data_IF_110399112690
#
_entry.id   IF_110399112690
#
_cell.length_a   1.000
_cell.length_b   1.000
_cell.length_c   1.000
_cell.angle_alpha   90.00
_cell.angle_beta   90.00
_cell.angle_gamma   90.00
#
_symmetry.space_group_name_H-M   'P 1'
#
loop_
_entity.id
_entity.type
_entity.pdbx_description
1 polymer ?
#
# COMPACT_ATOMS: atom_id res chain seq x y z
N UNK A 1 -3.40 12.33 -9.41
CA UNK A 1 -3.89 10.88 -10.42
C UNK A 1 -4.99 10.97 -11.45
N UNK A 2 -5.29 9.99 -12.19
CA UNK A 2 -5.92 10.09 -13.31
C UNK A 2 -6.80 9.37 -12.91
N UNK A 3 -6.81 8.52 -11.93
CA UNK A 3 -8.07 7.33 -11.49
C UNK A 3 -7.92 6.34 -12.56
N UNK A 4 -8.58 5.49 -12.67
CA UNK A 4 -8.71 4.23 -13.03
C UNK A 4 -8.13 3.15 -13.08
N UNK A 5 -6.79 3.36 -12.40
CA UNK A 5 -5.34 2.23 -12.13
C UNK A 5 -5.66 2.58 -10.22
N UNK A 6 -5.45 1.29 -9.51
CA UNK A 6 -5.42 1.76 -8.24
C UNK A 6 -6.15 0.56 -7.07
N UNK A 7 -5.80 0.02 -6.30
CA UNK A 7 -6.36 -0.50 -5.37
C UNK A 7 -7.46 -0.48 -5.39
N UNK A 8 -8.64 -1.54 -4.73
CA UNK A 8 -9.50 -1.32 -4.35
C UNK A 8 -9.91 -2.65 -3.14
N UNK A 9 -11.58 -2.83 -2.89
CA UNK A 9 -11.51 -3.86 -2.06
C UNK A 9 -11.03 -5.28 -1.96
N UNK A 10 -10.86 -5.95 -0.96
CA UNK A 10 -9.95 -7.09 -1.11
C UNK A 10 -8.70 -7.03 -0.91
N UNK A 11 -8.24 -6.12 -1.66
CA UNK A 11 -6.22 -5.69 -1.98
C UNK A 11 -5.73 -5.38 -0.82
N UNK A 12 -6.81 -4.93 0.69
CA UNK A 12 -6.27 -4.32 2.10
C UNK A 12 -5.32 -5.65 2.44
N UNK A 13 -3.88 -5.14 2.93
CA UNK A 13 -2.34 -6.28 3.62
C UNK A 13 -1.67 -7.08 2.31
N UNK A 14 -2.43 -6.43 0.87
CA UNK A 14 -1.12 -6.61 -0.47
C UNK A 14 -0.10 -6.05 -0.85
N UNK A 15 1.11 -6.37 -0.73
CA UNK A 15 2.18 -5.76 -1.05
C UNK A 15 2.48 -4.75 -2.48
N UNK A 16 2.87 -3.74 -2.05
CA UNK A 16 3.66 -2.66 -2.77
C UNK A 16 5.11 -3.11 -3.08
N UNK A 17 5.51 -3.72 -4.23
CA UNK A 17 7.13 -4.30 -4.26
C UNK A 17 7.78 -3.33 -5.59
N UNK A 18 9.05 -3.16 -5.05
CA UNK A 18 9.81 -2.11 -6.79
C UNK A 18 10.96 -2.89 -6.16
N UNK A 19 11.19 -3.60 -7.45
CA UNK A 19 12.50 -3.87 -7.66
C UNK A 19 13.02 -5.12 -6.88
N UNK A 20 12.14 -5.91 -5.86
CA UNK A 20 11.65 -7.17 -4.94
C UNK A 20 11.81 -6.62 -3.78
N UNK A 21 11.99 -5.45 -3.46
CA UNK A 21 11.45 -4.44 -2.11
C UNK A 21 10.69 -4.31 -2.01
N UNK A 22 9.53 -4.46 -0.57
CA UNK A 22 8.38 -4.17 -0.36
C UNK A 22 8.35 -2.94 0.30
N UNK A 23 7.82 -2.19 -0.28
CA UNK A 23 7.60 -0.48 0.12
C UNK A 23 6.49 -0.52 0.79
N UNK A 24 5.21 -1.20 0.58
CA UNK A 24 3.95 -0.37 0.70
C UNK A 24 3.16 -1.99 1.15
N UNK A 25 2.13 -1.75 2.26
CA UNK A 25 0.96 -2.43 2.43
C UNK A 25 -0.19 -1.74 2.27
N UNK A 26 -0.68 -2.74 1.18
CA UNK A 26 -2.21 -1.91 0.85
C UNK A 26 -3.24 -1.65 2.05
N UNK A 27 -3.52 -0.31 2.33
CA UNK A 27 -4.22 -0.08 3.38
C UNK A 27 -5.89 0.54 3.23
N UNK A 28 -6.14 1.46 2.50
CA UNK A 28 -7.35 2.07 2.05
C UNK A 28 -7.41 2.97 1.39
N UNK A 29 -8.03 2.92 0.19
CA UNK A 29 -8.76 4.33 -0.73
C UNK A 29 -10.59 5.01 -0.32
N UNK A 30 -9.98 5.84 -0.86
CA UNK A 30 -11.86 6.76 -1.16
C UNK A 30 -11.73 5.99 -2.69
N UNK A 31 -13.13 5.40 -2.57
CA UNK A 31 -13.55 4.68 -3.59
C UNK A 31 -12.28 3.85 -4.14
N UNK A 32 -12.71 2.73 -5.53
CA UNK A 32 -11.65 2.21 -6.12
C UNK A 32 -10.89 3.20 -7.34
N UNK A 33 -9.86 3.49 -7.11
CA UNK A 33 -9.12 3.71 -8.24
C UNK A 33 -9.96 5.05 -8.79
N UNK A 34 -10.22 5.82 -8.08
CA UNK A 34 -11.14 7.59 -7.66
C UNK A 34 -10.35 8.51 -8.17
N UNK A 35 -10.32 9.32 -9.14
CA UNK A 35 -9.55 10.42 -10.04
C UNK A 35 -9.40 11.46 -8.92
N UNK A 36 -8.08 11.93 -8.59
CA UNK A 36 -8.05 12.40 -7.65
C UNK A 36 -7.53 12.21 -5.95
N UNK A 37 -7.69 11.00 -5.85
CA UNK A 37 -7.66 10.13 -4.50
C UNK A 37 -7.08 9.22 -4.85
N UNK A 38 -5.32 9.17 -4.81
CA UNK A 38 -4.47 8.08 -4.74
C UNK A 38 -4.91 6.74 -3.49
N UNK A 39 -4.73 5.60 -3.52
CA UNK A 39 -4.70 4.76 -2.78
C UNK A 39 -3.48 5.14 -1.45
N UNK A 40 -3.77 4.80 -0.39
CA UNK A 40 -3.01 4.92 0.75
C UNK A 40 -2.73 3.77 0.90
N UNK A 41 -0.86 3.77 1.28
CA UNK A 41 -0.17 1.89 1.67
C UNK A 41 0.59 2.76 3.07
N UNK A 42 0.69 1.85 4.33
CA UNK A 42 1.20 1.67 5.24
C UNK A 42 2.85 2.01 4.86
N UNK A 43 3.58 2.68 5.08
CA UNK A 43 4.71 2.93 5.00
C UNK A 43 6.09 1.65 5.40
N UNK A 44 6.54 0.66 5.28
CA UNK A 44 6.94 -0.40 5.48
C UNK A 44 8.38 -0.37 6.06
N UNK A 45 9.20 0.65 5.56
CA UNK A 45 10.21 1.63 6.08
C UNK A 45 10.23 1.88 7.36
N UNK A 46 8.73 2.50 8.11
CA UNK A 46 8.53 3.13 9.07
C UNK A 46 8.52 1.79 10.37
N UNK A 47 8.21 0.54 10.20
CA UNK A 47 8.29 -0.56 10.85
C UNK A 47 9.18 -1.61 10.79
N UNK A 48 10.49 -1.45 10.36
CA UNK A 48 11.26 -2.53 9.96
C UNK A 48 11.63 -2.95 11.49
N UNK A 49 12.25 -1.77 12.58
CA UNK A 49 12.34 -2.31 13.82
C UNK A 49 11.74 -2.86 14.58
N UNK A 50 10.69 -2.85 14.63
CA UNK A 50 9.20 -3.50 15.02
C UNK A 50 9.12 -4.90 14.18
N UNK A 51 9.19 -4.97 12.82
CA UNK A 51 9.38 -6.48 12.23
C UNK A 51 10.36 -7.45 12.56
N UNK A 52 11.39 -6.54 12.86
CA UNK A 52 12.91 -7.67 13.40
C UNK A 52 12.50 -7.93 14.62
N UNK A 53 12.47 -7.39 15.46
CA UNK A 53 11.81 -7.57 17.44
C UNK A 53 11.13 -9.04 17.11
N UNK A 54 10.08 -8.65 16.07
CA UNK A 54 8.72 -9.97 16.17
C UNK A 54 9.14 -11.01 15.14
N UNK A 55 10.37 -11.15 14.86
CA UNK A 55 10.09 -12.05 13.73
C UNK A 55 10.60 -13.44 14.71
#
# INVERSE_FOLDING_TARGET
PEGGKGQCHSDSGGPLVIDGVQYGIVSYAKGCAEKGYPGVLTKVSGYVDWIQEHR
#
